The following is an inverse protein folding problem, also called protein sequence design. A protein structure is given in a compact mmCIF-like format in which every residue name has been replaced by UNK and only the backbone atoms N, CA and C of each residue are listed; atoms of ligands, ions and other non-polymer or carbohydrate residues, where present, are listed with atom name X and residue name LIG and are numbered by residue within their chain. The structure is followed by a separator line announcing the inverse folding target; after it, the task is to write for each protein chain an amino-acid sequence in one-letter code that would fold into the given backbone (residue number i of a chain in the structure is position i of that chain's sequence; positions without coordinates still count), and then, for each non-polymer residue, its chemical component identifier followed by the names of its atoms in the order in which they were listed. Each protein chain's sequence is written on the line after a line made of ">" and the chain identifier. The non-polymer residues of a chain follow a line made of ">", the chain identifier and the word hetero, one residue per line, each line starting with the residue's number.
data_IF_979307834823
#
_entry.id   IF_979307834823
#
_cell.length_a   1.000
_cell.length_b   1.000
_cell.length_c   1.000
_cell.angle_alpha   90.00
_cell.angle_beta   90.00
_cell.angle_gamma   90.00
#
_symmetry.space_group_name_H-M   'P 1'
#
loop_
_entity.id
_entity.type
_entity.pdbx_description
1 polymer ?
#
# COMPACT_ATOMS: atom_id res chain seq x y z
N UNK A 1 -7.81 -4.83 22.73
CA UNK A 1 -7.23 -5.51 21.66
C UNK A 1 -6.41 -4.36 21.11
N UNK A 2 -4.73 -4.35 21.49
CA UNK A 2 -4.37 -3.85 20.48
C UNK A 2 -4.28 -3.72 19.00
N UNK A 3 -4.68 -2.79 18.30
CA UNK A 3 -4.39 -2.65 17.05
C UNK A 3 -3.29 -2.38 16.74
N UNK A 4 -2.58 -3.49 15.92
CA UNK A 4 -1.13 -3.19 15.40
C UNK A 4 -1.00 -1.91 14.72
N UNK A 5 0.15 -1.35 15.59
CA UNK A 5 0.28 -0.01 15.54
C UNK A 5 1.35 0.22 14.56
N UNK A 6 1.21 0.20 12.96
CA UNK A 6 1.85 0.33 11.70
C UNK A 6 2.79 1.50 12.19
N UNK A 7 3.77 1.64 11.82
CA UNK A 7 4.80 2.72 11.65
C UNK A 7 4.33 3.34 10.48
N UNK A 8 4.74 4.68 10.63
CA UNK A 8 4.92 5.13 8.86
C UNK A 8 5.40 4.34 7.98
N UNK A 9 5.30 4.82 6.53
CA UNK A 9 4.93 3.90 5.35
C UNK A 9 7.04 4.00 4.92
N UNK A 10 7.58 3.02 4.65
CA UNK A 10 9.28 3.28 4.60
C UNK A 10 9.23 3.17 3.02
N UNK A 11 8.35 2.65 2.16
CA UNK A 11 8.14 3.33 0.85
C UNK A 11 6.49 3.25 0.54
N UNK A 12 6.21 4.12 -0.61
CA UNK A 12 4.88 4.71 -0.78
C UNK A 12 5.34 5.11 -2.36
N UNK A 13 4.49 4.35 -3.12
CA UNK A 13 4.53 4.89 -4.50
C UNK A 13 2.99 5.17 -4.74
N UNK A 14 2.55 6.07 -5.63
CA UNK A 14 1.07 6.95 -5.91
C UNK A 14 0.92 6.89 -6.97
N UNK A 15 -0.15 6.83 -7.77
CA UNK A 15 -0.11 6.75 -8.85
C UNK A 15 -1.79 7.35 -9.23
N UNK A 16 -1.78 8.76 -10.22
CA UNK A 16 -3.18 8.99 -10.67
C UNK A 16 -3.49 8.55 -11.65
N UNK A 17 -5.18 8.15 -12.05
CA UNK A 17 -5.42 7.62 -12.89
C UNK A 17 -6.79 8.43 -13.11
N UNK A 18 -8.08 7.97 -14.00
CA UNK A 18 -9.10 9.09 -14.90
C UNK A 18 -10.30 8.82 -13.49
N UNK A 19 -10.07 10.04 -12.23
CA UNK A 19 -10.67 9.98 -11.37
C UNK A 19 -10.30 9.49 -9.93
N UNK A 20 -9.25 8.43 -10.13
CA UNK A 20 -8.75 7.58 -8.77
C UNK A 20 -7.22 8.11 -8.70
N UNK A 21 -7.20 8.51 -7.09
CA UNK A 21 -5.02 8.39 -6.80
C UNK A 21 -5.38 6.85 -6.09
N UNK A 22 -4.41 6.38 -6.43
CA UNK A 22 -4.04 4.54 -5.91
C UNK A 22 -2.32 5.03 -5.33
N UNK A 23 -2.05 4.23 -4.72
CA UNK A 23 -0.85 4.51 -3.10
C UNK A 23 -1.26 2.71 -2.72
N UNK A 24 0.23 2.45 -3.46
CA UNK A 24 0.66 1.07 -2.56
C UNK A 24 1.87 1.55 -1.48
N UNK A 25 1.62 1.14 -0.61
CA UNK A 25 2.47 1.33 0.76
C UNK A 25 3.44 0.15 1.10
N UNK A 26 4.15 0.39 1.96
CA UNK A 26 5.14 -1.00 2.33
C UNK A 26 5.28 -0.40 3.99
N UNK A 27 5.11 -1.19 4.77
CA UNK A 27 4.89 -0.23 5.81
C UNK A 27 5.58 -1.52 7.12
N UNK A 28 6.58 -1.54 8.05
CA UNK A 28 7.24 -2.32 8.89
C UNK A 28 6.22 -1.98 10.68
N UNK A 29 5.88 -2.93 10.95
CA UNK A 29 4.99 -3.44 12.32
C UNK A 29 6.25 -2.63 13.20
N UNK A 30 5.90 -2.46 14.63
CA UNK A 30 7.27 -2.49 15.77
C UNK A 30 7.37 -3.78 16.19
N UNK A 31 7.02 -4.79 15.78
CA UNK A 31 7.23 -6.42 15.38
C UNK A 31 8.47 -6.84 14.89
N UNK A 32 8.47 -6.03 13.67
CA UNK A 32 9.64 -6.70 12.40
C UNK A 32 8.68 -7.07 11.54
N UNK A 33 7.15 -7.22 11.49
CA UNK A 33 6.23 -7.51 10.20
C UNK A 33 5.92 -6.30 9.57
N UNK A 34 6.30 -6.85 7.65
CA UNK A 34 5.87 -6.26 7.10
C UNK A 34 4.64 -6.40 6.53
N UNK A 35 4.02 -5.23 5.82
CA UNK A 35 2.79 -5.19 5.88
C UNK A 35 2.02 -4.05 4.12
N UNK A 36 1.40 -4.70 3.20
CA UNK A 36 1.59 -4.24 1.94
C UNK A 36 -0.02 -3.51 2.27
N UNK A 37 0.11 -2.19 1.95
CA UNK A 37 -1.19 -1.48 1.88
C UNK A 37 -1.25 -0.74 0.39
N UNK A 38 -2.87 -1.46 0.13
CA UNK A 38 -2.77 -0.39 -1.12
C UNK A 38 -4.24 0.44 -0.98
N UNK A 39 -4.09 1.79 -1.16
CA UNK A 39 -4.96 2.76 -1.00
C UNK A 39 -5.56 3.06 -2.07
N UNK A 40 -6.92 3.12 -2.32
CA UNK A 40 -7.92 4.06 -3.55
C UNK A 40 -8.54 4.74 -2.74
N UNK A 41 -8.08 6.50 -3.46
CA UNK A 41 -9.28 7.14 -3.52
C UNK A 41 -9.38 7.35 -4.46
N UNK A 42 -11.14 8.09 -4.62
CA UNK A 42 -11.65 8.59 -5.94
C UNK A 42 -12.01 9.94 -5.64
N UNK A 43 -11.16 11.11 -5.89
CA UNK A 43 -11.51 12.23 -5.73
C UNK A 43 -12.84 13.22 -5.91
N UNK A 44 -13.61 13.10 -7.33
CA UNK A 44 -15.07 13.38 -7.51
C UNK A 44 -15.72 12.16 -6.88
N UNK A 45 -15.36 11.05 -6.00
CA UNK A 45 -16.69 11.06 -5.13
C UNK A 45 -16.04 10.86 -3.53
N UNK A 46 -15.48 11.49 -3.29
CA UNK A 46 -15.02 11.81 -1.82
C UNK A 46 -14.41 9.86 -1.66
N UNK A 47 -14.48 9.07 -2.59
CA UNK A 47 -14.55 8.04 -1.51
C UNK A 47 -13.16 6.81 -1.30
N UNK A 48 -12.82 6.51 -0.20
CA UNK A 48 -11.45 6.11 0.02
C UNK A 48 -11.50 4.49 -0.04
N UNK A 49 -10.63 3.30 -0.16
CA UNK A 49 -10.68 2.25 0.36
C UNK A 49 -9.21 1.87 0.60
N UNK A 50 -8.99 1.34 1.75
CA UNK A 50 -7.63 0.68 2.01
C UNK A 50 -7.78 -0.89 1.88
N UNK A 51 -6.85 -1.42 1.55
CA UNK A 51 -6.58 -2.96 1.68
C UNK A 51 -5.44 -3.45 2.22
N UNK A 52 -5.27 -3.85 3.06
CA UNK A 52 -3.76 -4.17 3.82
C UNK A 52 -3.89 -6.32 4.16
N UNK A 53 -2.30 -6.16 3.50
CA UNK A 53 -1.91 -7.21 3.75
C UNK A 53 -1.08 -7.90 3.93
N UNK A 54 -0.41 -8.69 5.10
CA UNK A 54 0.68 -8.95 5.54
C UNK A 54 1.86 -9.33 4.82
N UNK A 55 3.08 -9.38 4.64
CA UNK A 55 3.62 -10.23 3.75
C UNK A 55 4.71 -10.84 4.25
N UNK A 56 5.12 -11.81 4.35
CA UNK A 56 6.44 -12.91 4.90
C UNK A 56 7.57 -11.95 4.49
N UNK A 57 7.86 -11.80 5.69
CA UNK A 57 9.20 -10.75 5.75
C UNK A 57 10.63 -11.06 4.51
N UNK A 58 11.07 -11.83 4.43
CA UNK A 58 11.80 -12.32 3.01
C UNK A 58 11.43 -12.01 1.60
N UNK A 59 10.41 -11.83 1.50
CA UNK A 59 9.51 -11.26 0.36
C UNK A 59 8.88 -10.27 0.26
N UNK A 60 8.87 -9.00 1.28
CA UNK A 60 8.01 -7.99 1.32
C UNK A 60 8.60 -6.81 0.25
N UNK A 61 9.55 -6.65 0.15
CA UNK A 61 10.93 -5.89 -1.11
C UNK A 61 10.07 -6.26 -2.71
N UNK A 62 10.21 -7.31 -2.69
CA UNK A 62 10.04 -8.43 -3.57
C UNK A 62 8.27 -7.81 -4.39
N UNK A 63 7.24 -8.55 -3.33
CA UNK A 63 6.04 -7.69 -3.76
C UNK A 63 5.42 -6.69 -4.02
N UNK A 64 6.12 -5.40 -2.74
CA UNK A 64 6.40 -4.33 -3.17
C UNK A 64 6.36 -4.03 -4.51
N UNK A 65 7.80 -4.60 -5.39
CA UNK A 65 8.17 -4.25 -6.77
C UNK A 65 7.51 -4.34 -7.27
N UNK A 66 6.96 -5.78 -7.36
CA UNK A 66 5.77 -6.02 -8.37
C UNK A 66 4.55 -5.61 -8.06
N UNK A 67 3.84 -5.04 -7.07
CA UNK A 67 2.74 -4.44 -6.58
C UNK A 67 2.99 -3.05 -7.17
N UNK A 68 4.38 -2.25 -7.43
CA UNK A 68 4.32 -0.92 -7.86
C UNK A 68 4.85 -1.03 -9.44
N UNK A 69 4.79 -2.33 -10.25
CA UNK A 69 5.07 -2.58 -11.41
C UNK A 69 3.76 -2.54 -11.91
N UNK A 70 2.85 -3.76 -11.27
CA UNK A 70 1.38 -3.31 -11.27
C UNK A 70 0.40 -2.26 -11.52
N UNK A 71 0.99 -1.22 -10.56
CA UNK A 71 0.40 0.28 -10.18
C UNK A 71 0.40 1.34 -11.53
N UNK A 72 2.07 1.01 -12.02
CA UNK A 72 2.50 1.56 -13.16
C UNK A 72 2.14 1.35 -14.61
N UNK A 73 1.30 -0.02 -14.23
CA UNK A 73 0.91 -0.51 -15.34
C UNK A 73 -0.94 -0.31 -15.71
N UNK A 74 -1.39 0.82 -14.79
CA UNK A 74 -2.53 0.64 -15.04
C UNK A 74 -3.11 2.33 -15.42
N UNK A 75 -3.52 2.17 -16.97
CA UNK A 75 -3.88 3.02 -17.97
C UNK A 75 -5.03 4.02 -17.40
#
# INVERSE_FOLDING_TARGET
>A
MNKTQLCQPQFAETRRTDGWLVSIELLCDLFGHWHLITVWFHAAQGKLSRIDAPVRERNALAVYGRAVQSLQAIV
#
